data_IF_191389497707
#
_entry.id   IF_191389497707
#
_cell.length_a   1.000
_cell.length_b   1.000
_cell.length_c   1.000
_cell.angle_alpha   90.00
_cell.angle_beta   90.00
_cell.angle_gamma   90.00
#
_symmetry.space_group_name_H-M   'P 1'
#
loop_
_entity.id
_entity.type
_entity.pdbx_description
1 polymer ?
#
# COMPACT_ATOMS: atom_id res chain seq x y z
N UNK A 1 -0.10 2.87 43.27
CA UNK A 1 -0.08 2.30 42.64
C UNK A 1 0.50 3.13 41.26
N UNK A 2 1.70 3.09 40.81
CA UNK A 2 2.48 3.72 40.16
C UNK A 2 2.45 2.89 38.98
N UNK A 3 1.67 3.91 37.93
CA UNK A 3 1.70 3.51 36.53
C UNK A 3 2.91 3.84 35.93
N UNK A 4 3.44 2.28 35.96
CA UNK A 4 4.71 1.91 35.39
C UNK A 4 4.35 2.37 33.54
N UNK A 5 4.71 3.85 33.29
CA UNK A 5 4.76 4.66 31.55
C UNK A 5 5.40 3.41 30.63
N UNK A 6 5.08 2.35 30.22
CA UNK A 6 5.60 1.88 29.52
C UNK A 6 5.92 3.07 28.21
N UNK A 7 7.07 3.83 28.14
CA UNK A 7 7.60 4.10 26.33
C UNK A 7 6.76 3.55 25.69
N UNK A 8 5.82 4.18 25.03
CA UNK A 8 5.45 3.41 23.81
C UNK A 8 6.61 4.19 22.35
N UNK A 9 7.27 3.36 21.83
CA UNK A 9 8.16 3.41 20.99
C UNK A 9 7.03 4.34 19.97
N UNK A 10 7.68 5.80 19.97
CA UNK A 10 6.81 6.41 19.11
C UNK A 10 6.67 6.09 17.62
N UNK A 11 5.83 5.68 16.74
CA UNK A 11 5.66 5.70 15.76
C UNK A 11 5.85 6.78 14.73
N UNK A 12 5.69 7.88 14.82
CA UNK A 12 5.28 9.10 14.11
C UNK A 12 6.79 9.59 13.54
N UNK A 13 7.66 9.78 13.65
CA UNK A 13 9.02 9.70 13.12
C UNK A 13 9.04 8.54 11.59
N UNK A 14 8.42 7.38 11.63
CA UNK A 14 8.27 6.97 10.48
C UNK A 14 7.11 7.16 9.53
N UNK A 15 6.12 8.00 9.77
CA UNK A 15 5.29 8.46 9.06
C UNK A 15 5.79 9.29 8.39
N UNK A 16 6.50 10.47 9.58
CA UNK A 16 7.35 11.70 8.86
C UNK A 16 7.98 11.50 7.73
N UNK A 17 9.04 10.12 8.13
CA UNK A 17 9.83 9.41 6.88
C UNK A 17 8.74 9.10 6.03
N UNK A 18 8.03 8.88 5.33
CA UNK A 18 6.90 8.61 4.51
C UNK A 18 6.69 9.79 3.72
N UNK A 19 6.41 11.03 4.91
CA UNK A 19 5.67 12.10 4.04
C UNK A 19 7.21 13.00 3.92
N UNK A 20 8.34 12.79 3.84
CA UNK A 20 9.37 13.47 3.70
C UNK A 20 9.80 12.69 2.20
N UNK A 21 9.86 11.60 1.95
CA UNK A 21 9.98 10.93 0.78
C UNK A 21 8.79 11.64 -0.11
N UNK A 22 8.29 11.60 0.24
CA UNK A 22 6.78 11.49 -0.99
C UNK A 22 6.70 13.45 -1.11
N UNK A 23 7.39 14.38 -0.37
CA UNK A 23 7.07 15.83 -0.67
C UNK A 23 8.39 16.04 -1.25
N UNK A 24 9.93 14.99 -1.19
CA UNK A 24 10.98 14.63 -1.97
C UNK A 24 10.46 14.64 -3.49
N UNK A 25 9.98 13.51 -3.56
CA UNK A 25 9.07 13.14 -4.66
C UNK A 25 8.53 14.30 -5.74
N UNK A 26 7.78 14.97 -4.67
CA UNK A 26 6.51 16.12 -5.33
C UNK A 26 7.66 17.23 -5.96
N UNK A 27 8.66 17.77 -5.22
CA UNK A 27 9.59 18.50 -5.30
C UNK A 27 10.56 18.13 -6.60
N UNK A 28 10.92 17.04 -6.62
CA UNK A 28 11.73 16.60 -7.53
C UNK A 28 11.17 16.82 -8.92
N UNK A 29 9.40 16.76 -8.79
CA UNK A 29 8.77 16.49 -10.24
C UNK A 29 8.25 17.86 -10.78
N UNK A 30 7.96 19.05 -9.74
CA UNK A 30 8.01 20.16 -9.98
C UNK A 30 9.36 20.84 -10.74
N UNK A 31 10.47 20.47 -10.27
CA UNK A 31 11.73 21.11 -10.06
C UNK A 31 12.69 20.71 -11.30
N UNK A 32 12.26 19.46 -12.49
CA UNK A 32 12.95 18.72 -13.08
C UNK A 32 12.31 19.15 -14.66
N UNK A 33 12.91 19.32 -15.96
CA UNK A 33 12.71 19.38 -17.27
C UNK A 33 11.81 18.32 -17.55
N UNK A 34 10.77 18.64 -18.39
CA UNK A 34 9.90 17.51 -18.94
C UNK A 34 10.35 16.12 -19.36
N UNK A 35 11.79 16.73 -20.41
CA UNK A 35 12.33 15.25 -20.72
C UNK A 35 12.87 13.99 -19.26
N UNK A 36 13.26 15.30 -18.48
CA UNK A 36 13.89 14.35 -16.88
C UNK A 36 12.74 13.96 -15.81
N UNK A 37 11.12 14.13 -16.35
CA UNK A 37 10.63 13.02 -15.39
C UNK A 37 10.82 11.46 -15.67
N UNK A 38 10.83 11.23 -16.34
CA UNK A 38 10.65 9.57 -16.42
C UNK A 38 11.72 8.69 -15.37
N UNK A 39 12.83 9.88 -15.84
CA UNK A 39 14.05 9.43 -14.73
C UNK A 39 13.92 9.50 -12.89
N UNK A 40 13.06 10.63 -12.81
CA UNK A 40 12.63 10.99 -11.67
C UNK A 40 11.52 9.75 -11.18
N UNK A 41 10.30 9.38 -11.98
CA UNK A 41 9.53 8.82 -11.36
C UNK A 41 10.12 7.25 -11.64
N UNK A 42 10.96 7.17 -12.36
CA UNK A 42 11.65 5.55 -12.12
C UNK A 42 12.84 5.28 -10.90
N UNK A 43 13.00 6.37 -10.24
CA UNK A 43 14.04 6.32 -9.21
C UNK A 43 13.29 6.06 -8.13
N UNK A 44 12.25 7.15 -8.00
CA UNK A 44 11.46 6.58 -6.73
C UNK A 44 10.65 5.88 -6.88
N UNK A 45 10.24 5.37 -8.13
CA UNK A 45 9.30 4.10 -8.52
C UNK A 45 10.41 2.44 -7.67
N UNK A 46 11.83 2.68 -8.09
CA UNK A 46 12.64 1.67 -7.60
C UNK A 46 13.15 1.65 -5.83
N UNK A 47 13.05 2.90 -5.77
CA UNK A 47 13.72 3.06 -4.21
C UNK A 47 11.98 2.65 -3.09
N UNK A 48 10.78 3.16 -3.67
CA UNK A 48 9.25 2.74 -2.47
C UNK A 48 9.53 1.34 -2.69
N UNK A 49 9.15 1.22 -4.14
CA UNK A 49 9.28 -0.65 -4.57
C UNK A 49 10.08 -1.23 -3.40
N UNK A 50 11.58 -1.39 -3.22
CA UNK A 50 12.89 -1.88 -2.57
C UNK A 50 12.29 -1.98 -1.25
N UNK A 51 11.93 -0.70 -0.68
CA UNK A 51 11.13 -0.63 0.72
C UNK A 51 9.65 -1.15 1.01
N UNK A 52 8.99 -1.20 0.09
CA UNK A 52 7.59 -1.95 -0.26
C UNK A 52 7.84 -3.72 0.18
N UNK A 53 9.04 -4.15 -0.66
CA UNK A 53 9.61 -5.39 -0.66
C UNK A 53 9.87 -5.98 0.83
N UNK A 54 10.97 -5.20 1.14
CA UNK A 54 12.14 -4.88 2.23
C UNK A 54 10.93 -5.19 3.73
N UNK A 55 10.26 -4.40 3.28
CA UNK A 55 9.28 -4.40 4.68
C UNK A 55 8.24 -5.48 4.51
N UNK A 56 7.15 -6.06 3.32
CA UNK A 56 6.84 -6.77 3.49
C UNK A 56 7.44 -8.10 3.79
N UNK A 57 8.47 -8.48 3.43
CA UNK A 57 9.24 -9.52 3.19
C UNK A 57 9.55 -9.35 4.93
N UNK A 58 9.66 -8.87 5.71
CA UNK A 58 10.63 -8.67 6.87
C UNK A 58 9.75 -8.80 7.43
N UNK A 59 8.39 -8.41 7.36
CA UNK A 59 6.77 -8.97 8.14
C UNK A 59 7.27 -10.36 8.04
N UNK A 60 6.92 -11.07 6.70
CA UNK A 60 6.42 -12.71 6.25
C UNK A 60 7.50 -13.72 7.27
N UNK A 61 8.80 -13.24 6.97
CA UNK A 61 9.67 -13.80 8.03
C UNK A 61 9.44 -13.91 9.55
N UNK A 62 8.67 -12.63 9.93
CA UNK A 62 8.46 -12.83 11.34
C UNK A 62 7.60 -14.41 11.63
N UNK A 63 7.34 -14.80 10.66
CA UNK A 63 5.86 -15.56 11.45
C UNK A 63 6.30 -16.93 10.65
N UNK A 64 5.78 -18.11 11.89
CA UNK A 64 6.23 -19.80 11.53
C UNK A 64 5.64 -20.03 10.10
N UNK A 65 6.22 -21.45 9.84
CA UNK A 65 5.58 -22.28 8.76
C UNK A 65 4.11 -22.66 9.22
N UNK A 66 3.11 -22.30 8.43
CA UNK A 66 1.83 -22.57 8.29
C UNK A 66 0.85 -21.91 9.09
N UNK A 67 1.74 -20.44 9.79
CA UNK A 67 1.04 -19.90 9.99
C UNK A 67 0.19 -18.46 9.05
N UNK A 68 -0.68 -18.11 8.99
CA UNK A 68 -1.97 -17.86 8.13
C UNK A 68 -1.49 -16.18 7.88
N UNK A 69 -1.16 -15.60 8.59
CA UNK A 69 -0.13 -13.79 8.67
C UNK A 69 0.83 -13.87 7.27
N UNK A 70 1.99 -15.36 8.07
CA UNK A 70 2.87 -15.95 7.08
C UNK A 70 2.26 -15.67 5.24
N UNK A 71 1.38 -16.44 5.11
CA UNK A 71 0.77 -16.35 3.73
C UNK A 71 0.34 -14.79 3.37
N UNK A 72 -0.53 -14.21 3.87
CA UNK A 72 -0.73 -13.08 4.03
C UNK A 72 0.29 -12.10 3.55
N UNK A 73 1.71 -11.58 4.81
CA UNK A 73 2.60 -11.23 4.07
C UNK A 73 3.34 -11.61 3.02
N UNK A 74 3.77 -13.09 2.69
CA UNK A 74 4.01 -13.93 1.77
C UNK A 74 3.43 -12.88 0.31
N UNK A 75 2.10 -13.27 0.24
CA UNK A 75 1.51 -13.28 -0.84
C UNK A 75 1.49 -11.42 -1.33
N UNK A 76 1.99 -10.62 -0.15
CA UNK A 76 2.04 -9.00 0.10
C UNK A 76 3.52 -9.02 -0.77
N UNK A 77 4.47 -9.59 -0.06
CA UNK A 77 5.88 -9.47 -0.84
C UNK A 77 5.46 -9.68 -2.13
N UNK A 78 5.20 -10.59 -2.88
CA UNK A 78 4.95 -11.55 -3.77
C UNK A 78 4.71 -10.18 -4.86
N UNK A 79 3.62 -9.99 -4.73
CA UNK A 79 2.71 -8.23 -5.56
C UNK A 79 3.69 -7.49 -5.63
N UNK A 80 4.60 -6.86 -4.36
CA UNK A 80 5.40 -5.93 -4.08
C UNK A 80 7.21 -6.10 -5.33
N UNK A 81 7.02 -7.53 -4.53
CA UNK A 81 7.87 -7.93 -6.01
C UNK A 81 7.95 -8.16 -7.53
N UNK A 82 6.38 -8.44 -8.14
CA UNK A 82 5.83 -8.18 -9.17
C UNK A 82 5.98 -7.06 -9.61
N UNK A 83 5.35 -6.23 -9.01
CA UNK A 83 5.11 -4.49 -8.85
C UNK A 83 6.68 -3.86 -9.21
N UNK A 84 7.78 -4.24 -8.91
CA UNK A 84 9.12 -3.87 -8.86
C UNK A 84 9.69 -3.92 -9.92
N UNK A 85 8.97 -5.50 -10.55
CA UNK A 85 9.77 -6.51 -11.71
C UNK A 85 8.99 -5.52 -12.63
N UNK A 86 7.57 -5.06 -13.23
CA UNK A 86 6.98 -4.92 -13.93
C UNK A 86 7.85 -2.76 -14.45
N UNK A 87 8.07 -2.11 -12.97
CA UNK A 87 8.66 -0.93 -13.24
C UNK A 87 9.63 -1.01 -14.09
N UNK A 88 10.91 -2.51 -13.10
CA UNK A 88 12.04 -2.82 -14.03
C UNK A 88 11.63 -3.01 -16.00
N UNK A 89 10.40 -3.33 -16.00
CA UNK A 89 10.53 -3.61 -17.53
C UNK A 89 10.13 -2.60 -18.31
N UNK A 90 9.38 -1.74 -17.48
CA UNK A 90 9.00 -0.80 -18.18
C UNK A 90 10.83 0.77 -18.41
N UNK A 91 11.45 0.69 -17.20
CA UNK A 91 12.24 1.39 -17.03
C UNK A 91 13.03 1.39 -18.25
N UNK A 92 13.44 0.20 -17.97
CA UNK A 92 14.54 -0.58 -19.17
C UNK A 92 13.88 -0.11 -20.30
N UNK A 93 12.67 -0.45 -20.97
CA UNK A 93 12.42 -0.08 -22.36
C UNK A 93 12.39 1.52 -22.38
N UNK A 94 12.03 2.07 -21.77
CA UNK A 94 11.97 3.54 -21.93
C UNK A 94 13.83 4.33 -21.98
N UNK A 95 14.66 3.60 -21.26
CA UNK A 95 15.58 4.41 -21.07
C UNK A 95 16.46 3.54 -22.59
N UNK A 96 16.69 2.24 -23.04
CA UNK A 96 16.66 1.91 -24.17
C UNK A 96 16.51 1.85 -25.43
N UNK A 97 14.98 2.76 -25.10
CA UNK A 97 14.53 2.84 -26.90
C UNK A 97 13.33 4.49 -26.23
N UNK A 98 13.98 5.18 -25.73
CA UNK A 98 13.33 6.69 -25.76
C UNK A 98 12.64 7.39 -26.26
N UNK A 99 12.19 6.91 -27.78
CA UNK A 99 11.36 7.72 -28.36
C UNK A 99 9.98 6.96 -28.47
N UNK A 100 10.16 5.74 -28.19
CA UNK A 100 8.90 4.60 -28.16
C UNK A 100 8.56 4.80 -27.55
N UNK A 101 6.93 4.82 -27.22
CA UNK A 101 6.31 3.98 -25.92
C UNK A 101 6.31 2.77 -25.88
N UNK A 102 6.04 2.14 -24.14
CA UNK A 102 6.29 1.21 -23.76
C UNK A 102 4.78 0.28 -24.38
N UNK A 103 3.79 1.15 -24.87
CA UNK A 103 3.42 0.37 -25.21
C UNK A 103 3.31 -0.60 -26.67
N UNK A 104 4.43 0.06 -27.58
CA UNK A 104 4.96 -0.88 -28.60
C UNK A 104 5.92 -1.29 -28.06
N UNK A 105 6.25 -1.63 -26.90
CA UNK A 105 7.15 -2.37 -26.79
C UNK A 105 7.23 -4.34 -26.91
N UNK A 106 7.76 -5.10 -26.93
CA UNK A 106 8.09 -6.62 -27.20
C UNK A 106 8.21 -7.10 -25.93
N UNK A 107 8.57 -6.34 -24.72
CA UNK A 107 8.44 -6.59 -23.40
C UNK A 107 7.10 -6.39 -22.94
N UNK A 108 5.59 -5.83 -23.46
CA UNK A 108 4.74 -5.10 -23.24
C UNK A 108 3.65 -6.60 -21.95
N UNK A 109 4.05 -7.95 -23.24
CA UNK A 109 3.06 -8.72 -22.87
C UNK A 109 3.25 -9.79 -21.70
N UNK A 110 4.74 -9.70 -21.48
CA UNK A 110 5.37 -9.84 -20.28
C UNK A 110 5.41 -9.26 -18.56
N UNK A 111 5.02 -7.83 -18.86
CA UNK A 111 4.74 -6.52 -18.24
C UNK A 111 3.21 -6.94 -17.91
N UNK A 112 2.39 -7.68 -18.76
CA UNK A 112 0.83 -8.04 -19.03
C UNK A 112 0.73 -8.88 -17.63
N UNK A 113 1.86 -10.00 -17.87
CA UNK A 113 1.70 -11.35 -16.85
C UNK A 113 2.02 -10.44 -15.36
N UNK A 114 3.39 -10.05 -15.20
CA UNK A 114 3.92 -9.49 -13.72
C UNK A 114 2.58 -8.34 -13.32
N UNK A 115 2.40 -7.62 -14.42
CA UNK A 115 1.14 -7.38 -13.67
C UNK A 115 -0.23 -7.45 -13.16
N UNK A 116 -0.82 -9.04 -13.65
CA UNK A 116 -1.40 -9.34 -13.35
C UNK A 116 -1.11 -10.19 -12.19
N UNK A 117 -0.21 -10.79 -12.12
CA UNK A 117 0.04 -11.71 -10.91
C UNK A 117 0.49 -10.44 -9.44
N UNK A 118 0.91 -9.40 -9.95
CA UNK A 118 0.95 -8.87 -8.70
C UNK A 118 0.03 -8.42 -8.29
N UNK A 119 -0.99 -8.07 -9.29
CA UNK A 119 -2.43 -7.59 -8.46
C UNK A 119 -3.22 -9.03 -7.53
N UNK A 120 -3.23 -10.03 -8.34
CA UNK A 120 -3.60 -11.18 -8.09
C UNK A 120 -3.57 -11.41 -6.79
N UNK A 121 -1.68 -11.52 -6.36
CA UNK A 121 -1.70 -11.81 -4.76
C UNK A 121 -1.89 -10.61 -3.75
N UNK A 122 -1.23 -9.57 -4.63
CA UNK A 122 -1.82 -8.46 -3.43
C UNK A 122 -3.05 -8.72 -3.15
N UNK A 123 -4.41 -9.05 -3.70
CA UNK A 123 -5.84 -9.00 -3.81
C UNK A 123 -6.02 -9.74 -2.85
N UNK A 124 -5.57 -11.34 -2.99
CA UNK A 124 -5.53 -12.13 -2.63
C UNK A 124 -4.90 -12.73 -1.09
N UNK A 125 -4.00 -11.77 -0.91
CA UNK A 125 -3.50 -11.76 0.59
C UNK A 125 -4.86 -10.68 1.37
N UNK A 126 -5.10 -9.84 0.68
CA UNK A 126 -5.68 -8.86 1.69
C UNK A 126 -7.24 -9.81 1.64
N UNK A 127 -7.46 -10.35 0.69
CA UNK A 127 -8.68 -11.00 1.10
C UNK A 127 -8.38 -12.41 2.11
N UNK A 128 -7.36 -12.84 2.21
CA UNK A 128 -7.05 -14.53 3.10
C UNK A 128 -7.02 -13.17 4.44
N UNK A 129 -6.61 -11.87 4.76
CA UNK A 129 -6.47 -11.34 5.85
C UNK A 129 -7.82 -10.96 6.62
N UNK A 130 -8.81 -10.69 5.68
CA UNK A 130 -9.97 -10.34 5.96
C UNK A 130 -10.97 -11.66 6.35
N UNK A 131 -10.57 -13.05 6.26
CA UNK A 131 -11.24 -13.94 6.30
C UNK A 131 -10.59 -14.66 7.99
N UNK A 132 -9.16 -13.96 8.05
CA UNK A 132 -8.50 -14.88 9.38
C UNK A 132 -9.01 -13.96 10.16
N UNK A 133 -8.96 -12.32 9.88
CA UNK A 133 -10.17 -11.62 11.00
C UNK A 133 -11.31 -11.97 11.10
N UNK A 134 -12.29 -12.36 10.52
CA UNK A 134 -13.17 -13.08 10.40
C UNK A 134 -13.48 -14.42 11.52
N UNK A 135 -12.73 -15.26 11.19
CA UNK A 135 -12.25 -16.70 11.83
C UNK A 135 -11.56 -16.41 12.90
N UNK A 136 -10.86 -15.33 13.89
CA UNK A 136 -10.49 -14.93 14.74
C UNK A 136 -11.22 -14.07 15.67
N UNK A 137 -12.90 -14.50 14.85
CA UNK A 137 -13.68 -13.26 16.05
C UNK A 137 -13.19 -11.96 16.18
N UNK A 138 -12.07 -11.70 15.66
CA UNK A 138 -11.47 -10.10 15.28
C UNK A 138 -12.70 -9.08 14.65
N UNK A 139 -13.78 -9.53 15.00
CA UNK A 139 -14.61 -8.41 14.46
C UNK A 139 -15.49 -7.34 14.69
N UNK A 140 -15.43 -6.08 14.46
CA UNK A 140 -15.54 -5.03 14.90
C UNK A 140 -17.27 -4.61 15.15
N UNK A 141 -17.51 -4.44 16.35
CA UNK A 141 -19.32 -4.54 16.49
C UNK A 141 -19.48 -3.87 15.20
N UNK A 142 -21.09 -3.67 14.86
CA UNK A 142 -21.70 -3.02 13.96
C UNK A 142 -21.85 -1.73 14.64
N UNK A 143 -21.69 -0.14 13.89
CA UNK A 143 -21.70 0.95 14.18
C UNK A 143 -21.71 1.82 13.18
N UNK A 144 -23.20 2.59 12.90
CA UNK A 144 -23.20 3.72 11.68
C UNK A 144 -21.93 4.21 11.45
N UNK A 145 -21.30 4.77 12.10
CA UNK A 145 -19.91 4.51 11.50
C UNK A 145 -19.28 4.45 10.88
N UNK A 146 -18.85 3.17 10.88
CA UNK A 146 -18.25 1.91 10.26
C UNK A 146 -19.49 1.78 9.01
N UNK A 147 -20.21 1.29 9.20
CA UNK A 147 -20.81 1.39 8.02
C UNK A 147 -21.26 2.44 6.97
N UNK A 148 -21.27 3.85 7.73
CA UNK A 148 -20.68 4.98 7.00
C UNK A 148 -19.57 4.93 5.90
N UNK A 149 -18.57 4.51 6.57
CA UNK A 149 -17.13 4.65 6.43
C UNK A 149 -17.23 3.28 5.15
N UNK A 150 -17.39 2.44 5.50
CA UNK A 150 -18.22 1.59 4.70
C UNK A 150 -18.55 1.69 3.06
N UNK A 151 -19.42 2.28 3.35
CA UNK A 151 -20.27 2.52 2.11
C UNK A 151 -19.42 4.20 1.50
N UNK A 152 -19.01 4.75 1.74
CA UNK A 152 -18.41 6.24 1.51
C UNK A 152 -17.30 5.17 0.74
N UNK A 153 -16.44 4.88 0.94
CA UNK A 153 -15.51 3.96 0.57
C UNK A 153 -15.97 3.51 -0.80
N UNK A 154 -16.92 2.63 -0.32
CA UNK A 154 -17.23 1.86 -1.36
C UNK A 154 -17.89 2.49 -2.80
N UNK A 155 -19.17 3.48 -2.61
CA UNK A 155 -19.19 4.20 -3.36
C UNK A 155 -17.98 5.06 -4.33
N UNK A 156 -16.83 5.32 -3.68
CA UNK A 156 -15.56 6.04 -4.31
C UNK A 156 -14.91 4.86 -4.96
N UNK A 157 -14.56 3.48 -4.32
CA UNK A 157 -14.34 2.56 -5.77
C UNK A 157 -14.87 2.62 -6.62
N UNK A 158 -16.31 2.56 -6.71
CA UNK A 158 -17.53 2.21 -7.88
C UNK A 158 -17.32 3.90 -8.62
N UNK A 159 -17.49 4.71 -8.39
CA UNK A 159 -17.18 6.01 -8.93
C UNK A 159 -15.66 6.10 -9.52
N UNK A 160 -14.72 5.73 -9.35
CA UNK A 160 -13.59 5.32 -9.85
C UNK A 160 -13.13 4.41 -10.29
N UNK A 161 -13.96 3.15 -10.41
CA UNK A 161 -13.79 2.06 -10.98
C UNK A 161 -14.37 1.70 -11.91
N UNK A 162 -15.35 1.73 -12.24
CA UNK A 162 -16.80 1.43 -13.56
C UNK A 162 -16.79 2.55 -14.63
N UNK A 163 -15.63 3.46 -14.36
CA UNK A 163 -16.02 4.31 -15.33
C UNK A 163 -14.57 3.62 -16.05
N UNK A 164 -13.62 4.03 -15.82
CA UNK A 164 -12.45 2.88 -15.89
C UNK A 164 -12.58 1.72 -16.48
N UNK A 165 -13.20 0.67 -15.93
CA UNK A 165 -13.59 -0.41 -17.03
C UNK A 165 -14.26 -0.55 -17.82
N UNK A 166 -15.09 0.35 -18.07
CA UNK A 166 -16.14 0.82 -19.16
C UNK A 166 -15.01 0.78 -20.31
N UNK A 167 -14.43 2.29 -20.48
CA UNK A 167 -13.51 2.58 -21.02
C UNK A 167 -12.88 1.66 -21.51
N UNK A 168 -11.93 0.49 -20.56
CA UNK A 168 -11.31 0.13 -21.15
C UNK A 168 -11.93 -1.63 -21.93
N UNK A 169 -12.95 -1.65 -21.42
CA UNK A 169 -13.89 -2.77 -22.37
C UNK A 169 -14.43 -2.51 -23.75
N UNK A 170 -14.55 -1.35 -23.90
CA UNK A 170 -14.28 -0.45 -25.29
C UNK A 170 -13.48 -0.34 -25.45
N UNK A 171 -12.22 -0.01 -25.27
CA UNK A 171 -10.86 -0.35 -26.17
C UNK A 171 -10.48 -1.66 -26.36
N UNK A 172 -10.90 -2.81 -25.75
CA UNK A 172 -10.98 -4.00 -25.69
C UNK A 172 -11.62 -4.47 -27.13
N UNK A 173 -12.79 -4.24 -27.11
CA UNK A 173 -14.07 -4.23 -28.50
C UNK A 173 -13.75 -3.59 -29.75
N UNK A 174 -13.22 -2.52 -29.64
CA UNK A 174 -13.09 -1.56 -30.43
C UNK A 174 -11.71 -1.95 -30.97
N UNK A 175 -10.64 -2.68 -30.92
CA UNK A 175 -9.33 -2.57 -30.68
C UNK A 175 -8.36 -1.35 -30.39
N UNK A 176 -8.78 -0.08 -30.37
CA UNK A 176 -8.18 1.08 -29.90
C UNK A 176 -7.21 0.95 -29.37
N UNK A 177 -6.53 -0.01 -28.12
CA UNK A 177 -5.95 0.14 -27.51
C UNK A 177 -4.90 -1.60 -27.39
N UNK A 178 -3.97 -1.80 -27.58
CA UNK A 178 -3.17 -3.24 -27.40
C UNK A 178 -3.88 -3.83 -26.10
N UNK A 179 -4.52 -5.21 -26.64
CA UNK A 179 -5.02 -6.18 -25.56
C UNK A 179 -4.00 -6.23 -24.57
N UNK A 180 -2.82 -6.22 -24.30
CA UNK A 180 -2.23 -6.55 -22.98
C UNK A 180 -2.44 -5.02 -21.75
N UNK A 181 -2.53 -4.13 -22.56
CA UNK A 181 -2.80 -2.81 -21.85
C UNK A 181 -3.52 -2.26 -21.63
N UNK A 182 -4.68 -3.28 -22.33
CA UNK A 182 -6.12 -3.28 -21.52
C UNK A 182 -6.20 -4.14 -20.61
N UNK A 183 -5.58 -4.99 -20.51
CA UNK A 183 -5.90 -6.81 -19.88
C UNK A 183 -5.28 -6.12 -18.52
N UNK A 184 -4.38 -5.67 -18.76
CA UNK A 184 -3.12 -4.43 -17.22
C UNK A 184 -4.21 -3.39 -16.44
N UNK A 185 -5.02 -2.93 -17.44
CA UNK A 185 -6.02 -1.76 -16.80
C UNK A 185 -7.07 -2.04 -16.12
N UNK A 186 -7.67 -3.69 -16.76
CA UNK A 186 -9.21 -4.06 -16.23
C UNK A 186 -8.33 -4.82 -14.79
N UNK A 187 -7.13 -5.78 -15.00
CA UNK A 187 -7.04 -6.44 -13.54
C UNK A 187 -6.38 -5.25 -12.57
N UNK A 188 -5.62 -4.16 -12.68
CA UNK A 188 -5.27 -2.98 -11.55
C UNK A 188 -6.94 -2.76 -11.46
N UNK A 189 -7.54 -2.21 -12.03
CA UNK A 189 -8.68 -1.51 -11.54
C UNK A 189 -9.75 -2.21 -10.52
N UNK A 190 -9.71 -3.65 -11.35
CA UNK A 190 -10.27 -4.96 -10.43
C UNK A 190 -9.78 -4.72 -8.77
N UNK A 191 -8.73 -4.98 -8.70
CA UNK A 191 -7.76 -5.08 -7.54
C UNK A 191 -7.86 -4.23 -7.07
N UNK A 192 -7.61 -2.62 -7.07
CA UNK A 192 -7.68 -1.40 -6.42
C UNK A 192 -9.34 -1.58 -5.89
N UNK A 193 -10.37 -1.37 -6.92
CA UNK A 193 -11.47 -1.88 -6.16
C UNK A 193 -11.58 -2.81 -5.00
N UNK A 194 -11.33 -3.68 -5.32
CA UNK A 194 -11.73 -4.61 -3.99
C UNK A 194 -10.62 -4.27 -2.95
N UNK A 195 -9.32 -4.25 -3.18
CA UNK A 195 -8.40 -3.38 -1.75
C UNK A 195 -9.01 -2.25 -1.19
N UNK A 196 -10.04 -1.28 -2.01
CA UNK A 196 -10.67 -0.37 -1.45
C UNK A 196 -12.04 -0.54 -0.20
N UNK A 197 -12.59 -1.40 -1.16
CA UNK A 197 -13.69 -2.56 -0.45
C UNK A 197 -13.08 -2.99 0.86
N UNK A 198 -12.01 -3.17 0.81
CA UNK A 198 -11.44 -3.88 1.91
C UNK A 198 -10.68 -2.62 2.83
N UNK A 199 -10.72 -1.54 2.56
CA UNK A 199 -9.73 -0.82 3.37
C UNK A 199 -10.57 -0.51 4.40
N UNK A 200 -11.90 -0.09 4.44
CA UNK A 200 -13.17 0.08 5.62
C UNK A 200 -13.05 -1.19 6.27
N UNK A 201 -12.76 -2.43 6.25
CA UNK A 201 -12.65 -3.50 7.46
C UNK A 201 -11.34 -3.87 8.01
N UNK A 202 -10.71 -3.00 7.03
CA UNK A 202 -9.12 -3.26 7.60
C UNK A 202 -9.01 -1.97 8.49
N UNK A 203 -9.56 -0.74 8.45
CA UNK A 203 -9.04 0.06 9.28
C UNK A 203 -9.90 0.22 10.82
N UNK A 204 -11.20 -0.44 10.48
CA UNK A 204 -12.51 -1.06 11.94
C UNK A 204 -11.70 -1.66 12.70
N UNK A 205 -10.63 -3.08 12.14
CA UNK A 205 -9.57 -3.92 12.72
C UNK A 205 -8.85 -3.01 12.95
N UNK A 206 -7.88 -1.79 12.51
CA UNK A 206 -7.16 -1.00 13.47
C UNK A 206 -7.26 -0.41 14.42
N UNK A 207 -8.62 0.04 14.59
CA UNK A 207 -9.68 1.26 15.42
C UNK A 207 -9.78 0.27 16.67
N UNK A 208 -10.29 -0.86 16.44
CA UNK A 208 -10.61 -2.13 17.62
C UNK A 208 -9.27 -1.94 18.44
N UNK A 209 -7.96 -2.22 17.96
CA UNK A 209 -6.75 -2.22 18.32
C UNK A 209 -5.86 -1.22 18.88
N UNK A 210 -6.72 -0.20 18.67
CA UNK A 210 -5.84 1.06 18.95
C UNK A 210 -5.64 1.28 20.39
N UNK A 211 -4.27 1.94 20.23
CA UNK A 211 -2.98 2.00 21.64
C UNK A 211 -2.07 0.91 21.69
N UNK A 212 -2.81 0.00 20.91
CA UNK A 212 -1.62 -1.06 20.58
C UNK A 212 -0.75 -1.12 19.46
N UNK A 213 0.83 -1.52 19.09
CA UNK A 213 1.51 -1.00 18.33
C UNK A 213 1.18 -1.60 17.32
N UNK A 214 -0.03 -2.93 16.83
CA UNK A 214 -0.57 -3.19 15.67
C UNK A 214 -1.13 -2.33 14.94
N UNK A 215 -1.90 -1.40 15.72
CA UNK A 215 -3.21 -0.56 15.55
C UNK A 215 -2.34 0.43 13.98
N UNK A 216 -1.25 0.33 14.02
CA UNK A 216 -0.32 1.32 13.03
C UNK A 216 -0.06 0.21 11.68
N UNK A 217 0.34 -0.93 12.09
CA UNK A 217 0.17 -1.75 10.97
C UNK A 217 -1.03 -1.86 9.86
N UNK A 218 -1.98 -1.78 10.43
CA UNK A 218 -3.65 -1.49 9.29
C UNK A 218 -3.58 0.20 9.39
N UNK A 219 -3.31 0.78 9.63
CA UNK A 219 -3.52 2.32 9.59
C UNK A 219 -2.26 2.71 7.95
N UNK A 220 -1.11 2.14 8.25
CA UNK A 220 -0.67 2.53 7.15
C UNK A 220 -0.60 1.54 5.90
N UNK A 221 -1.40 0.39 6.24
CA UNK A 221 -2.12 -0.67 5.02
C UNK A 221 -3.02 -0.18 4.52
N UNK A 222 -3.82 0.56 5.47
CA UNK A 222 -5.11 1.22 4.74
C UNK A 222 -4.94 2.79 4.11
N UNK A 223 -3.81 3.77 4.75
CA UNK A 223 -3.61 4.40 4.17
C UNK A 223 -2.90 4.52 2.32
N UNK A 224 -2.27 3.20 2.63
CA UNK A 224 -2.00 2.98 1.45
C UNK A 224 -2.91 2.29 0.03
N UNK A 225 -3.87 1.85 0.30
CA UNK A 225 -4.65 1.57 -0.28
C UNK A 225 -5.28 2.37 -1.31
N UNK A 226 -5.55 3.30 0.27
CA UNK A 226 -6.51 4.69 -0.01
C UNK A 226 -5.13 5.80 -1.52
N UNK A 227 -3.86 5.72 -1.09
CA UNK A 227 -3.42 6.70 -1.83
C UNK A 227 -3.61 6.13 -3.30
N UNK A 228 -3.36 4.64 -3.44
CA UNK A 228 -4.09 4.07 -5.00
C UNK A 228 -5.16 4.41 -5.70
N UNK A 229 -6.44 4.65 -5.04
CA UNK A 229 -7.60 4.56 -5.33
C UNK A 229 -7.48 6.82 -5.48
N UNK A 230 -6.61 7.27 -5.08
CA UNK A 230 -6.04 8.69 -5.31
C UNK A 230 -5.54 8.47 -6.76
N UNK A 231 -4.04 7.97 -6.90
CA UNK A 231 -3.62 7.62 -8.01
C UNK A 231 -4.18 6.95 -9.23
N UNK A 232 -5.41 6.51 -8.98
CA UNK A 232 -6.09 5.91 -10.25
C UNK A 232 -7.12 7.28 -10.46
N UNK A 233 -7.63 7.83 -9.65
CA UNK A 233 -8.46 9.05 -10.22
C UNK A 233 -7.59 9.86 -10.27
N UNK A 234 -6.08 10.10 -10.79
CA UNK A 234 -5.48 11.39 -11.41
C UNK A 234 -5.44 11.92 -12.62
N UNK A 235 -6.60 11.33 -13.16
CA UNK A 235 -6.90 11.56 -14.63
C UNK A 235 -8.14 12.49 -14.38
N UNK A 236 -8.79 12.29 -13.61
CA UNK A 236 -10.25 12.96 -13.38
C UNK A 236 -9.92 13.95 -11.94
N UNK A 237 -9.07 14.10 -11.59
CA UNK A 237 -8.21 14.81 -10.24
C UNK A 237 -7.36 16.09 -11.20
N UNK A 238 -6.81 15.72 -12.07
CA UNK A 238 -5.75 16.29 -12.61
C UNK A 238 -6.63 18.11 -13.04
N UNK A 239 -7.52 17.95 -13.70
CA UNK A 239 -8.47 19.33 -14.43
C UNK A 239 -8.54 19.81 -13.19
N UNK A 240 -8.73 19.73 -11.66
CA UNK A 240 -9.07 20.19 -10.61
C UNK A 240 -7.94 20.49 -9.92
N UNK A 241 -6.97 20.85 -10.08
CA UNK A 241 -5.69 21.46 -10.00
C UNK A 241 -4.88 22.72 -10.55
N UNK A 242 -4.51 23.11 -9.85
CA UNK A 242 -4.21 24.27 -10.60
C UNK A 242 -2.55 24.21 -11.53
N UNK A 243 -2.85 24.83 -13.03
CA UNK A 243 -1.44 24.50 -13.65
C UNK A 243 -2.10 24.10 -14.85
N UNK A 244 -1.05 23.05 -15.62
CA UNK A 244 -1.49 22.27 -16.91
C UNK A 244 -2.15 20.58 -16.54
N UNK A 245 -2.86 20.44 -17.04
CA UNK A 245 -3.78 19.13 -16.66
C UNK A 245 -2.69 18.14 -16.80
N UNK A 246 -1.70 18.08 -17.77
CA UNK A 246 -0.67 17.76 -17.86
C UNK A 246 0.40 17.39 -16.57
N UNK A 247 0.86 18.55 -15.93
CA UNK A 247 2.01 18.79 -14.89
C UNK A 247 1.15 18.50 -13.39
N UNK A 248 0.00 18.33 -13.82
CA UNK A 248 -1.12 17.86 -12.50
C UNK A 248 -0.97 16.42 -12.73
N UNK A 249 -1.60 15.64 -13.54
CA UNK A 249 -1.37 14.22 -13.81
C UNK A 249 0.70 13.57 -13.52
N UNK A 250 1.31 14.54 -13.58
CA UNK A 250 2.27 13.64 -12.97
C UNK A 250 2.74 14.38 -11.85
N UNK A 251 2.32 14.65 -11.35
CA UNK A 251 1.92 15.05 -9.83
C UNK A 251 1.12 14.20 -8.74
N UNK A 252 0.06 14.03 -9.40
CA UNK A 252 -0.72 12.84 -8.70
C UNK A 252 -0.31 11.48 -8.57
N UNK A 253 0.82 11.57 -10.15
CA UNK A 253 1.58 10.26 -10.33
C UNK A 253 2.58 9.84 -9.67
N UNK A 254 2.78 10.82 -8.44
CA UNK A 254 4.00 10.39 -7.56
C UNK A 254 3.00 10.00 -6.15
N UNK A 255 1.96 9.81 -5.80
CA UNK A 255 1.14 9.12 -5.07
C UNK A 255 1.49 7.39 -4.98
N UNK A 256 1.88 6.65 -5.94
CA UNK A 256 2.67 5.71 -6.20
C UNK A 256 3.72 5.34 -5.06
N UNK A 257 4.35 6.56 -4.35
CA UNK A 257 5.52 6.33 -3.65
C UNK A 257 4.81 6.17 -2.18
N UNK A 258 3.79 6.90 -2.11
CA UNK A 258 3.01 7.03 -0.99
C UNK A 258 2.67 5.71 -0.44
N UNK A 259 1.73 4.87 -1.47
CA UNK A 259 1.27 3.81 -1.34
C UNK A 259 2.52 2.58 -1.43
N UNK A 260 3.80 2.50 -2.03
CA UNK A 260 4.50 1.83 -1.73
C UNK A 260 5.16 1.70 -0.29
N UNK A 261 5.71 3.24 -0.49
CA UNK A 261 6.66 3.62 1.00
C UNK A 261 5.64 2.85 2.05
N UNK A 262 4.03 3.62 2.34
CA UNK A 262 3.27 2.92 2.95
C UNK A 262 3.26 1.65 3.48
N UNK A 263 2.63 0.44 2.52
CA UNK A 263 2.95 -0.71 2.34
C UNK A 263 4.14 -1.68 3.08
N UNK A 264 5.46 -0.96 2.62
CA UNK A 264 6.42 -0.91 3.17
C UNK A 264 6.74 -1.09 4.63
N UNK A 265 6.51 0.53 5.23
CA UNK A 265 5.92 0.41 6.46
C UNK A 265 5.18 -0.41 7.41
N UNK A 266 4.04 -0.85 6.89
CA UNK A 266 3.14 -1.67 7.48
C UNK A 266 3.89 -2.96 7.92
N UNK A 267 4.80 -3.68 6.87
CA UNK A 267 5.33 -4.48 7.09
C UNK A 267 6.54 -4.56 8.46
N UNK A 268 7.54 -3.58 7.99
CA UNK A 268 7.58 -3.02 9.32
C UNK A 268 7.81 -3.20 10.59
N UNK A 269 6.76 -2.25 10.29
CA UNK A 269 6.12 -2.24 12.07
C UNK A 269 5.32 -3.58 12.26
N UNK A 270 4.85 -4.90 11.48
CA UNK A 270 4.52 -5.52 11.84
C UNK A 270 5.39 -6.49 12.36
N UNK A 271 6.88 -6.54 12.01
CA UNK A 271 8.08 -7.03 12.30
C UNK A 271 8.59 -6.69 13.36
N UNK A 272 8.23 -5.43 13.88
CA UNK A 272 8.58 -4.39 14.94
C UNK A 272 7.86 -5.00 16.53
N UNK A 273 6.20 -5.07 15.90
CA UNK A 273 5.76 -5.16 16.82
C UNK A 273 5.68 -6.93 17.44
N UNK A 274 6.68 -7.87 16.41
CA UNK A 274 6.16 -9.15 17.08
C UNK A 274 7.76 -9.32 17.88
N UNK A 275 8.68 -8.12 18.18
CA UNK A 275 10.24 -8.07 18.48
C UNK A 275 9.93 -8.65 20.18
N UNK A 276 11.39 -9.55 20.55
CA UNK A 276 11.07 -9.75 22.33
C UNK A 276 10.40 -8.27 22.99
N UNK A 277 9.44 -8.79 23.94
CA UNK A 277 8.86 -7.13 24.80
C UNK A 277 10.09 -7.78 26.15
N UNK A 278 10.19 -6.19 26.19
CA UNK A 278 11.07 -6.16 27.54
C UNK A 278 10.65 -6.65 28.34
N UNK A 279 10.77 -7.96 28.90
CA UNK A 279 10.21 -8.88 30.27
C UNK A 279 10.83 -7.89 31.41
N UNK A 280 10.28 -6.72 31.36
CA UNK A 280 10.35 -5.73 33.28
C UNK A 280 10.50 -6.60 34.27
N UNK A 281 11.58 -7.24 34.63
CA UNK A 281 12.33 -7.92 35.40
C UNK A 281 11.40 -7.18 36.53
N UNK A 282 10.52 -8.48 37.63
CA UNK A 282 9.46 -7.50 38.55
C UNK A 282 10.35 -7.21 39.24
N UNK A 283 10.12 -6.02 39.64
CA UNK A 283 11.09 -5.18 41.01
C UNK A 283 10.52 -6.56 42.03
N UNK A 284 12.00 -6.54 43.00
CA UNK A 284 12.00 -7.68 44.11
C UNK A 284 11.14 -6.66 44.81
N UNK A 285 10.07 -6.94 45.33
CA UNK A 285 9.13 -6.34 46.24
C UNK A 285 9.67 -6.30 47.54
N UNK A 286 10.07 -5.27 48.04
CA UNK A 286 10.45 -5.04 49.23
C UNK A 286 9.63 -5.39 50.40
N UNK A 287 9.70 -7.05 50.73
CA UNK A 287 8.98 -7.45 52.38
C UNK A 287 10.61 -7.78 52.75
N UNK A 288 10.61 -6.30 53.67
CA UNK A 288 10.58 -6.62 55.10
C UNK A 288 11.68 -5.04 55.78
N UNK A 289 9.76 -4.58 56.01
CA UNK A 289 10.25 -3.90 57.45
C UNK A 289 9.55 -4.56 58.55
N UNK A 290 10.74 -5.30 59.79
CA UNK A 290 10.25 -6.10 60.72
C UNK A 290 9.47 -5.44 61.74
N UNK A 291 8.69 -6.07 62.14
CA UNK A 291 7.18 -5.82 63.39
C UNK A 291 8.51 -5.79 64.68
N UNK A 292 8.70 -4.59 65.42
CA UNK A 292 9.20 -4.79 66.92
C UNK A 292 7.94 -4.79 67.68
N UNK A 293 8.58 -5.67 68.60
CA UNK A 293 7.44 -6.47 69.73
C UNK A 293 7.20 -5.08 70.59
#
# INVERSE_FOLDING_TARGET
MSASSQRTSSVAPWFVGVAVLQLAHFIAVLSVRPADLPLVHDLAGWCSGLLAVAGTFAAASAFGPGDYLRRVWGGLTAGALLSLTSAALRSYWLHTVPDVPFTASPLLPFRMLVVVLANVATTFALVLLARTYRQSGLQPPSSPRGTALFAVTAVAALAVGIPALVTEARNLLSGASSAPSTVISLASTLADMTIIFMVAPILRVAYMLRGGRLAWVWWAMGLSGATWLLYDARVWLAPLLPGTEAQAAELLRSLRTSGLVLMGLAGWLQRSALGPQKVESAEPSLHASAGTP
#
